data_IF_207585411991
#
_entry.id   IF_207585411991
#
_cell.length_a   1.000
_cell.length_b   1.000
_cell.length_c   1.000
_cell.angle_alpha   90.00
_cell.angle_beta   90.00
_cell.angle_gamma   90.00
#
_symmetry.space_group_name_H-M   'P 1'
#
loop_
_entity.id
_entity.type
_entity.pdbx_description
1 polymer ?
#
# COMPACT_ATOMS: atom_id res chain seq x y z
N UNK A 1 9.08 1.65 24.38
CA UNK A 1 8.78 2.21 24.78
C UNK A 1 7.30 1.26 25.32
N UNK A 2 7.57 -0.10 26.03
CA UNK A 2 6.57 -0.45 26.82
C UNK A 2 5.89 0.19 27.16
N UNK A 3 4.06 0.52 26.74
CA UNK A 3 3.10 1.18 28.06
C UNK A 3 3.54 0.16 29.23
N UNK A 4 4.33 0.01 29.55
CA UNK A 4 3.70 -0.37 31.23
C UNK A 4 2.66 0.21 31.92
N UNK A 5 1.50 -0.09 31.48
CA UNK A 5 0.57 0.22 32.55
C UNK A 5 1.11 0.05 33.96
N UNK A 6 0.94 1.41 34.46
CA UNK A 6 1.81 1.30 35.64
C UNK A 6 0.83 0.38 36.31
N UNK A 7 1.00 -0.80 36.81
CA UNK A 7 0.20 -2.08 37.80
C UNK A 7 0.09 -1.77 39.19
N UNK A 8 -0.68 -0.04 39.63
CA UNK A 8 -1.38 0.28 40.90
C UNK A 8 -1.71 -1.73 40.78
N UNK A 9 -1.45 -2.73 42.19
CA UNK A 9 -1.62 -3.85 42.69
C UNK A 9 -3.04 -3.36 43.51
N UNK A 10 -3.84 -2.99 42.53
CA UNK A 10 -5.61 -3.13 43.26
C UNK A 10 -5.56 -4.52 43.43
N UNK A 11 -6.56 -4.60 44.52
CA UNK A 11 -7.02 -5.84 44.53
C UNK A 11 -7.45 -6.94 43.64
N UNK A 12 -7.22 -8.10 43.59
CA UNK A 12 -7.53 -8.93 42.78
C UNK A 12 -9.26 -8.77 42.40
N UNK A 13 -9.27 -7.81 41.11
CA UNK A 13 -10.77 -8.00 40.20
C UNK A 13 -11.21 -9.01 39.68
N UNK A 14 -11.94 -9.86 40.32
CA UNK A 14 -12.84 -10.97 40.05
C UNK A 14 -12.95 -10.55 38.10
N UNK A 15 -12.45 -11.63 37.49
CA UNK A 15 -12.83 -11.83 36.28
C UNK A 15 -13.85 -11.14 35.49
N UNK A 16 -13.58 -9.91 35.04
CA UNK A 16 -15.07 -9.52 34.32
C UNK A 16 -15.88 -9.85 33.24
N UNK A 17 -15.22 -10.99 32.55
CA UNK A 17 -15.46 -11.62 30.97
C UNK A 17 -15.50 -13.26 31.20
N UNK A 18 -16.51 -14.16 30.86
CA UNK A 18 -16.39 -15.37 30.27
C UNK A 18 -15.37 -14.96 28.80
N UNK A 19 -15.66 -14.41 28.15
CA UNK A 19 -15.24 -13.93 26.60
C UNK A 19 -14.84 -12.57 26.40
N UNK A 20 -13.68 -12.84 25.95
CA UNK A 20 -13.14 -11.64 25.25
C UNK A 20 -12.84 -11.55 23.71
N UNK A 21 -13.58 -10.69 23.45
CA UNK A 21 -14.04 -10.22 21.70
C UNK A 21 -13.18 -8.91 21.57
N UNK A 22 -12.20 -9.39 20.61
CA UNK A 22 -11.72 -8.22 19.97
C UNK A 22 -11.72 -7.85 18.77
N UNK A 23 -12.00 -6.69 18.15
CA UNK A 23 -12.45 -6.16 16.85
C UNK A 23 -11.41 -5.78 16.42
N UNK A 24 -10.62 -6.65 15.22
CA UNK A 24 -9.92 -6.21 14.27
C UNK A 24 -10.12 -5.96 12.85
N UNK A 25 -11.58 -6.33 12.55
CA UNK A 25 -11.97 -6.41 11.10
C UNK A 25 -12.53 -5.45 10.63
N UNK A 26 -13.12 -4.26 11.67
CA UNK A 26 -14.35 -3.31 11.27
C UNK A 26 -13.95 -2.11 11.16
N UNK A 27 -12.30 -1.62 11.19
CA UNK A 27 -12.02 -0.82 10.63
C UNK A 27 -11.80 -0.39 8.59
N UNK A 28 -10.97 0.90 8.77
CA UNK A 28 -10.21 1.35 7.77
C UNK A 28 -9.31 0.05 6.81
N UNK A 29 -8.66 -0.52 7.62
CA UNK A 29 -7.84 -1.82 7.18
C UNK A 29 -8.41 -2.56 8.13
N UNK A 30 -7.38 -3.96 7.80
CA UNK A 30 -7.63 -5.05 8.33
C UNK A 30 -6.18 -4.86 10.19
N UNK A 31 -6.71 -5.37 10.72
CA UNK A 31 -5.48 -5.42 12.11
C UNK A 31 -4.85 -6.98 11.95
N UNK A 32 -4.22 -7.01 12.49
CA UNK A 32 -2.92 -8.55 12.47
C UNK A 32 -3.32 -9.29 13.14
N UNK A 33 -3.80 -10.46 12.75
CA UNK A 33 -4.50 -11.83 13.94
C UNK A 33 -3.43 -12.34 14.19
N UNK A 34 -1.91 -12.59 13.68
CA UNK A 34 -0.93 -12.91 15.06
C UNK A 34 0.01 -12.55 15.95
N UNK A 35 -1.00 -11.55 16.06
CA UNK A 35 -0.76 -10.65 17.42
C UNK A 35 -1.94 -10.10 17.98
N UNK A 36 -2.36 -9.93 19.40
CA UNK A 36 -1.15 -10.46 20.52
C UNK A 36 -1.00 -11.73 20.37
N UNK A 37 -0.21 -11.97 21.71
CA UNK A 37 -0.16 -13.25 21.59
C UNK A 37 -0.51 -14.41 22.04
N UNK A 38 -0.71 -15.82 22.29
CA UNK A 38 -1.70 -16.25 22.36
C UNK A 38 -2.27 -17.02 23.69
N UNK A 39 -1.84 -15.91 24.54
CA UNK A 39 -2.56 -15.34 25.70
C UNK A 39 -2.37 -13.85 26.14
N UNK A 40 -3.65 -13.44 26.63
CA UNK A 40 -3.82 -12.06 26.39
C UNK A 40 -4.33 -11.14 28.23
N UNK A 41 -4.13 -10.88 28.79
CA UNK A 41 -4.19 -10.20 29.78
C UNK A 41 -5.34 -8.64 29.86
N UNK A 42 -6.40 -8.56 30.10
CA UNK A 42 -7.34 -7.72 30.16
C UNK A 42 -8.64 -7.73 31.22
N UNK A 43 -8.89 -6.43 31.78
CA UNK A 43 -9.72 -6.57 32.91
C UNK A 43 -9.43 -7.26 34.17
N UNK A 44 -8.18 -7.70 34.55
CA UNK A 44 -7.91 -8.41 35.59
C UNK A 44 -8.21 -9.66 35.24
N UNK A 45 -8.24 -10.69 34.34
CA UNK A 45 -8.48 -11.61 33.32
C UNK A 45 -7.71 -11.98 32.62
N UNK A 46 -6.93 -13.24 32.49
CA UNK A 46 -6.42 -14.19 31.68
C UNK A 46 -6.58 -14.88 30.47
N UNK A 47 -6.93 -14.81 29.33
CA UNK A 47 -7.69 -14.93 28.44
C UNK A 47 -6.85 -16.00 27.12
N UNK A 48 -7.16 -17.46 27.21
CA UNK A 48 -6.52 -17.97 25.70
C UNK A 48 -6.91 -17.71 24.62
N UNK A 49 -6.55 -17.25 23.60
CA UNK A 49 -6.81 -16.98 22.17
C UNK A 49 -7.39 -18.59 21.69
N UNK A 50 -9.17 -18.26 21.25
CA UNK A 50 -9.71 -19.60 20.65
C UNK A 50 -9.69 -19.91 19.54
N UNK A 51 -9.94 -18.61 18.75
CA UNK A 51 -9.92 -18.35 17.01
C UNK A 51 -10.04 -17.24 16.75
N UNK A 52 -9.27 -16.64 15.35
CA UNK A 52 -9.00 -15.75 14.84
C UNK A 52 -9.49 -15.46 13.36
N UNK A 53 -10.03 -14.58 12.77
CA UNK A 53 -10.41 -13.88 11.56
C UNK A 53 -9.47 -12.94 10.43
N UNK A 54 -9.13 -13.00 10.00
CA UNK A 54 -8.27 -14.32 9.22
C UNK A 54 -7.56 -15.22 9.58
N UNK A 55 -7.56 -16.62 10.16
CA UNK A 55 -6.07 -17.56 10.59
C UNK A 55 -5.05 -15.98 10.69
N UNK A 56 -3.89 -16.51 11.64
CA UNK A 56 -2.89 -16.29 12.36
C UNK A 56 -1.79 -16.67 10.91
N UNK A 57 -1.67 -17.29 10.50
CA UNK A 57 -0.52 -17.82 9.36
C UNK A 57 -1.15 -16.95 7.94
N UNK A 58 -2.30 -16.89 7.71
CA UNK A 58 -2.93 -16.17 6.78
C UNK A 58 -2.87 -14.37 6.76
N UNK A 59 -2.77 -13.48 8.12
CA UNK A 59 -2.51 -12.61 8.08
C UNK A 59 -0.50 -12.23 8.16
N UNK A 60 0.13 -13.45 8.62
CA UNK A 60 1.68 -13.52 8.72
C UNK A 60 2.07 -13.40 7.27
N UNK A 61 1.32 -14.23 6.26
CA UNK A 61 1.63 -14.10 4.65
C UNK A 61 1.14 -12.76 4.07
N UNK A 62 0.53 -11.48 4.55
CA UNK A 62 0.31 -10.58 4.31
C UNK A 62 0.98 -9.84 4.00
N UNK A 63 1.69 -9.76 5.58
CA UNK A 63 2.79 -9.12 6.12
C UNK A 63 3.96 -8.95 5.31
N UNK A 64 4.39 -10.12 4.05
CA UNK A 64 5.16 -9.90 3.20
C UNK A 64 4.71 -8.75 2.43
N UNK A 65 3.57 -8.25 2.08
CA UNK A 65 3.25 -7.24 1.23
C UNK A 65 4.22 -5.76 1.99
N UNK A 66 4.41 -6.11 2.88
CA UNK A 66 5.27 -4.82 3.83
C UNK A 66 6.78 -4.83 2.68
N UNK A 67 7.32 -5.50 2.28
CA UNK A 67 8.56 -5.83 1.34
C UNK A 67 8.05 -5.49 0.05
N UNK A 68 7.53 -6.42 -0.32
CA UNK A 68 7.04 -5.97 -1.99
C UNK A 68 5.86 -5.12 -2.28
N UNK A 69 4.85 -5.30 -1.53
CA UNK A 69 3.74 -4.40 -2.13
C UNK A 69 3.68 -2.65 -1.59
N UNK A 70 4.66 -2.15 -0.71
CA UNK A 70 4.74 -1.08 0.13
C UNK A 70 4.62 0.11 -1.08
N UNK A 71 5.83 0.07 -2.05
CA UNK A 71 5.89 1.38 -3.10
C UNK A 71 4.57 1.12 -3.71
N UNK A 72 4.17 -0.04 -4.14
CA UNK A 72 3.23 0.04 -5.45
C UNK A 72 1.64 0.29 -5.16
N UNK A 73 1.30 0.19 -3.40
CA UNK A 73 0.45 0.64 -2.73
C UNK A 73 0.57 2.11 -2.29
N UNK A 74 1.91 2.41 -2.02
CA UNK A 74 1.68 3.72 -1.22
C UNK A 74 2.68 4.81 -2.01
N UNK A 75 2.40 4.61 -3.62
CA UNK A 75 3.06 5.74 -4.54
C UNK A 75 3.10 7.03 -4.50
N UNK A 76 1.95 7.34 -3.56
CA UNK A 76 1.79 8.87 -3.35
C UNK A 76 3.01 9.33 -1.93
N UNK A 77 2.99 8.10 -1.16
CA UNK A 77 4.60 8.64 -0.57
C UNK A 77 5.41 8.75 -1.09
N UNK A 78 5.67 8.79 -1.98
CA UNK A 78 7.12 8.66 -3.30
C UNK A 78 6.83 10.11 -3.40
N UNK A 79 5.91 11.06 -3.04
CA UNK A 79 5.93 12.50 -3.13
C UNK A 79 5.51 13.54 -2.31
N UNK A 80 5.79 12.45 -1.30
CA UNK A 80 5.47 13.25 0.20
C UNK A 80 6.40 12.99 1.46
N UNK A 81 6.95 12.15 1.41
CA UNK A 81 7.14 10.94 2.66
C UNK A 81 8.39 11.21 3.05
N UNK A 82 8.79 11.85 2.77
CA UNK A 82 10.52 12.62 2.81
C UNK A 82 10.43 13.60 4.36
N UNK A 83 9.44 13.78 4.90
CA UNK A 83 9.61 14.82 6.62
C UNK A 83 8.89 14.37 7.45
N UNK A 84 8.84 13.03 7.55
CA UNK A 84 8.04 12.43 8.44
C UNK A 84 8.42 11.31 8.85
N UNK A 85 9.49 10.77 9.65
CA UNK A 85 10.16 9.86 10.61
C UNK A 85 11.35 10.12 11.60
N UNK A 86 10.73 10.71 12.40
CA UNK A 86 11.50 10.46 14.13
C UNK A 86 10.45 10.62 14.84
N UNK A 87 10.22 9.60 15.45
CA UNK A 87 9.58 9.70 17.36
C UNK A 87 10.19 8.21 17.69
N UNK A 88 11.20 7.57 17.30
CA UNK A 88 11.41 6.50 18.01
C UNK A 88 12.88 6.13 17.64
N UNK A 89 13.51 5.50 18.48
CA UNK A 89 15.11 4.79 18.72
C UNK A 89 15.15 3.67 17.28
N UNK A 90 14.21 3.08 17.03
CA UNK A 90 14.09 1.75 15.80
C UNK A 90 13.64 2.63 14.37
N UNK A 91 13.09 4.15 14.60
CA UNK A 91 12.65 5.32 13.56
C UNK A 91 13.73 5.56 12.67
N UNK A 92 14.96 6.09 13.86
CA UNK A 92 16.17 6.68 13.47
C UNK A 92 17.32 5.40 13.13
N UNK A 93 17.16 4.52 13.64
CA UNK A 93 18.15 3.53 13.02
C UNK A 93 17.36 3.25 11.34
N UNK A 94 16.01 3.37 11.22
CA UNK A 94 16.09 3.05 10.05
C UNK A 94 15.85 4.67 8.79
N UNK A 95 15.85 5.29 9.70
CA UNK A 95 16.02 6.79 9.33
C UNK A 95 17.49 6.97 8.60
N UNK A 96 18.53 6.58 9.50
CA UNK A 96 19.99 6.57 8.97
C UNK A 96 19.88 5.37 7.88
N UNK A 97 19.79 3.93 8.26
CA UNK A 97 19.79 3.20 6.72
C UNK A 97 19.28 3.62 5.17
N UNK A 98 18.13 4.63 5.73
CA UNK A 98 17.41 5.33 4.21
C UNK A 98 18.50 6.07 3.82
N UNK A 99 18.93 7.03 5.19
CA UNK A 99 20.18 8.08 3.93
C UNK A 99 20.97 7.21 3.64
N UNK A 100 22.07 6.37 4.16
CA UNK A 100 22.81 5.89 4.06
C UNK A 100 22.37 4.45 2.25
N UNK A 101 21.74 4.10 2.19
CA UNK A 101 20.47 3.76 0.82
C UNK A 101 20.95 4.87 -0.22
N UNK A 102 20.16 6.11 0.00
CA UNK A 102 20.48 7.24 -0.60
C UNK A 102 21.51 7.69 -1.22
N UNK A 103 22.62 7.71 -0.38
CA UNK A 103 23.70 8.37 -0.85
C UNK A 103 24.24 7.17 -1.57
N UNK A 104 24.68 6.13 -0.99
CA UNK A 104 24.82 4.69 -1.72
C UNK A 104 24.72 4.90 -3.25
N UNK A 105 23.29 4.79 -3.41
CA UNK A 105 22.86 5.22 -4.81
C UNK A 105 23.48 6.33 -5.70
N UNK A 106 23.54 7.28 -4.80
CA UNK A 106 24.08 8.85 -5.42
C UNK A 106 25.41 8.53 -6.08
N UNK A 107 26.30 7.56 -5.38
CA UNK A 107 27.93 7.84 -5.74
C UNK A 107 27.72 6.83 -6.60
N UNK A 108 27.00 5.76 -6.29
CA UNK A 108 26.83 4.58 -7.63
C UNK A 108 26.56 5.80 -8.65
N UNK A 109 25.66 6.27 -8.93
CA UNK A 109 25.64 6.64 -10.24
C UNK A 109 26.34 7.88 -10.10
N UNK A 110 26.79 9.14 -9.70
CA UNK A 110 27.99 9.76 -9.86
C UNK A 110 29.02 9.01 -10.53
N UNK A 111 29.08 8.08 -9.90
CA UNK A 111 30.22 7.15 -10.89
C UNK A 111 30.19 6.57 -12.18
N UNK A 112 28.96 6.56 -12.08
CA UNK A 112 28.24 5.73 -13.63
C UNK A 112 28.35 6.91 -14.67
N UNK A 113 28.42 8.32 -14.26
CA UNK A 113 28.14 8.92 -15.14
C UNK A 113 30.05 9.40 -15.13
N UNK A 114 30.59 9.70 -14.09
CA UNK A 114 32.13 9.66 -14.50
C UNK A 114 32.57 9.03 -15.27
N UNK A 115 32.67 7.38 -15.34
CA UNK A 115 32.89 6.74 -16.19
C UNK A 115 32.25 6.71 -17.59
N UNK A 116 31.28 7.19 -18.05
CA UNK A 116 30.83 7.64 -19.15
C UNK A 116 31.35 8.32 -19.78
N UNK A 117 31.80 9.34 -19.07
CA UNK A 117 32.17 11.13 -19.22
C UNK A 117 33.42 10.82 -19.42
N UNK A 118 34.54 10.10 -18.71
CA UNK A 118 36.03 9.81 -19.20
C UNK A 118 36.40 8.82 -20.23
N UNK A 119 35.23 7.81 -20.84
CA UNK A 119 35.42 7.18 -21.77
C UNK A 119 34.62 8.19 -23.08
N UNK A 120 34.36 9.13 -22.83
CA UNK A 120 33.70 10.13 -23.69
C UNK A 120 32.30 9.84 -24.87
N UNK A 121 31.69 8.85 -23.65
CA UNK A 121 30.16 8.53 -24.23
C UNK A 121 29.71 9.47 -23.94
N UNK A 122 29.63 10.85 -22.73
CA UNK A 122 28.50 11.68 -22.12
C UNK A 122 29.68 13.05 -21.80
N UNK A 123 29.01 14.53 -22.44
CA UNK A 123 29.17 15.31 -21.76
C UNK A 123 30.26 16.22 -22.31
N UNK A 124 30.47 15.82 -23.80
CA UNK A 124 31.29 16.47 -25.13
C UNK A 124 30.84 17.09 -26.38
N UNK A 125 29.28 16.92 -26.81
CA UNK A 125 28.83 16.90 -27.99
C UNK A 125 28.12 18.39 -27.89
N UNK A 126 27.57 18.52 -26.51
CA UNK A 126 26.77 20.00 -26.34
C UNK A 126 25.14 19.49 -26.20
N UNK A 127 24.59 20.33 -25.67
CA UNK A 127 23.05 19.87 -25.07
C UNK A 127 22.00 19.67 -26.46
N UNK A 128 22.66 18.98 -27.67
CA UNK A 128 21.74 17.96 -28.01
C UNK A 128 22.83 16.85 -28.94
N UNK A 129 23.11 16.35 -28.06
CA UNK A 129 24.07 14.93 -28.86
C UNK A 129 22.98 13.96 -29.22
N UNK A 130 21.49 13.72 -28.66
CA UNK A 130 21.09 12.68 -29.21
C UNK A 130 20.26 12.82 -30.47
N UNK A 131 19.96 14.28 -30.63
CA UNK A 131 19.27 15.08 -31.85
C UNK A 131 20.60 15.32 -33.03
N UNK A 132 21.68 15.11 -32.62
CA UNK A 132 22.67 15.12 -33.82
C UNK A 132 22.77 13.72 -33.87
N UNK A 133 22.88 12.96 -33.11
CA UNK A 133 22.79 11.33 -33.73
C UNK A 133 21.71 10.80 -34.18
N UNK A 134 20.77 11.28 -34.07
CA UNK A 134 19.27 11.05 -34.90
C UNK A 134 19.85 11.83 -36.17
N UNK A 135 19.94 13.24 -36.17
CA UNK A 135 19.76 13.70 -37.94
C UNK A 135 20.82 12.67 -38.60
N UNK A 136 22.01 12.53 -37.98
CA UNK A 136 23.12 12.22 -38.74
C UNK A 136 22.67 10.04 -39.21
N UNK A 137 21.84 9.94 -38.65
CA UNK A 137 21.36 8.80 -39.23
C UNK A 137 20.27 9.13 -39.97
N UNK A 138 19.20 9.49 -40.20
CA UNK A 138 18.73 10.04 -41.28
C UNK A 138 19.15 10.04 -42.86
N UNK A 139 18.22 10.05 -43.81
CA UNK A 139 18.99 10.04 -45.43
C UNK A 139 18.66 11.57 -45.75
N UNK A 140 19.57 12.54 -46.56
CA UNK A 140 19.59 13.40 -46.54
C UNK A 140 18.11 13.68 -47.22
N UNK A 141 17.85 14.60 -46.98
CA UNK A 141 16.32 15.41 -47.20
C UNK A 141 16.20 16.39 -48.01
N UNK A 142 17.21 17.48 -48.13
CA UNK A 142 17.61 18.20 -48.75
C UNK A 142 17.03 18.65 -50.45
N UNK A 143 16.95 17.64 -51.03
CA UNK A 143 16.21 17.44 -52.63
C UNK A 143 15.01 17.87 -51.99
N UNK A 144 14.22 17.67 -51.20
CA UNK A 144 12.47 17.74 -50.73
C UNK A 144 12.48 18.72 -50.45
N UNK A 145 13.64 19.52 -49.72
CA UNK A 145 13.41 20.93 -48.74
C UNK A 145 12.97 22.10 -49.82
N UNK A 146 13.30 21.86 -50.68
CA UNK A 146 12.71 23.11 -51.93
C UNK A 146 11.26 23.29 -52.40
N UNK A 147 10.21 21.81 -51.73
CA UNK A 147 8.93 22.33 -51.81
C UNK A 147 8.36 22.07 -49.88
N UNK A 148 9.37 22.56 -49.43
CA UNK A 148 8.85 22.67 -48.01
C UNK A 148 8.36 24.59 -47.96
N UNK A 149 7.52 24.70 -48.58
CA UNK A 149 6.70 26.16 -48.77
C UNK A 149 5.97 26.78 -47.58
N UNK A 150 5.65 25.50 -46.85
CA UNK A 150 4.71 26.63 -45.06
C UNK A 150 6.00 26.17 -43.81
N UNK A 151 7.26 25.88 -44.32
CA UNK A 151 8.29 25.77 -43.41
C UNK A 151 8.12 24.72 -42.24
N UNK A 152 6.91 23.34 -42.78
CA UNK A 152 6.98 22.45 -41.60
C UNK A 152 7.96 20.93 -41.37
N UNK A 153 9.24 21.24 -42.31
CA UNK A 153 10.25 20.36 -42.17
C UNK A 153 11.20 21.24 -41.31
N UNK A 154 11.01 22.37 -40.97
CA UNK A 154 11.91 23.40 -40.25
C UNK A 154 11.37 23.32 -38.97
N UNK A 155 9.96 23.42 -39.11
CA UNK A 155 9.10 23.44 -37.64
C UNK A 155 9.08 21.83 -37.24
N UNK A 156 9.30 21.03 -38.14
CA UNK A 156 9.55 19.20 -37.66
C UNK A 156 10.79 18.72 -36.54
N UNK A 157 11.86 19.85 -37.57
CA UNK A 157 13.34 19.39 -37.01
C UNK A 157 13.53 20.15 -35.74
N UNK A 158 13.06 21.31 -35.21
CA UNK A 158 13.46 22.17 -34.64
C UNK A 158 12.06 21.43 -32.99
N UNK A 159 10.62 20.72 -33.46
CA UNK A 159 10.20 20.36 -32.50
C UNK A 159 11.06 18.74 -32.12
N UNK A 160 11.56 18.15 -32.70
CA UNK A 160 12.04 17.15 -32.58
C UNK A 160 13.25 17.75 -32.01
N UNK A 161 14.27 18.33 -32.35
CA UNK A 161 15.32 18.88 -31.49
C UNK A 161 14.75 18.89 -29.66
N UNK A 162 13.84 19.68 -29.58
CA UNK A 162 12.98 20.24 -28.52
C UNK A 162 12.75 19.13 -27.75
N UNK A 163 12.53 17.91 -28.43
CA UNK A 163 11.65 16.66 -27.61
C UNK A 163 13.10 15.30 -27.14
N UNK A 164 13.88 15.78 -27.98
CA UNK A 164 15.19 14.80 -27.68
C UNK A 164 16.27 15.56 -27.01
N UNK A 165 15.97 16.95 -27.06
CA UNK A 165 17.15 17.53 -25.91
C UNK A 165 16.59 17.24 -24.25
N UNK A 166 14.61 17.19 -24.33
CA UNK A 166 14.23 16.73 -23.16
C UNK A 166 14.56 15.49 -22.33
N UNK A 167 14.90 14.47 -23.29
CA UNK A 167 15.39 13.25 -22.84
C UNK A 167 16.85 12.54 -23.31
N UNK A 168 17.55 13.54 -23.48
CA UNK A 168 18.81 13.57 -23.46
C UNK A 168 19.48 14.44 -21.58
N UNK A 169 18.68 13.43 -21.09
CA UNK A 169 18.94 13.92 -19.44
C UNK A 169 20.22 13.14 -19.29
N UNK A 170 20.77 11.72 -19.82
CA UNK A 170 22.29 11.57 -18.77
C UNK A 170 23.39 12.80 -19.36
N UNK A 171 23.42 13.26 -20.53
CA UNK A 171 24.06 14.35 -21.53
C UNK A 171 23.79 15.41 -20.82
N UNK A 172 22.85 16.06 -20.84
CA UNK A 172 22.50 17.41 -20.14
C UNK A 172 22.89 17.43 -18.34
N UNK A 173 23.17 16.21 -17.75
CA UNK A 173 23.34 16.11 -16.03
C UNK A 173 25.00 16.03 -16.22
N UNK A 174 25.61 15.07 -17.49
CA UNK A 174 26.99 15.30 -17.64
C UNK A 174 27.63 16.41 -17.55
N UNK A 175 26.78 17.32 -18.95
CA UNK A 175 27.56 18.72 -19.30
C UNK A 175 27.66 19.19 -17.68
N UNK A 176 26.52 19.92 -17.03
CA UNK A 176 26.68 20.41 -15.95
C UNK A 176 27.42 19.66 -14.78
N UNK A 177 27.60 18.64 -14.76
CA UNK A 177 28.49 18.20 -13.59
C UNK A 177 29.93 18.29 -14.41
N UNK A 178 29.82 18.23 -15.63
CA UNK A 178 31.86 17.83 -15.63
C UNK A 178 32.29 19.82 -15.25
N UNK A 179 31.00 20.88 -15.61
CA UNK A 179 31.30 22.42 -15.33
C UNK A 179 31.48 22.60 -14.20
N UNK A 180 30.59 21.58 -13.16
CA UNK A 180 30.77 21.96 -11.75
C UNK A 180 32.15 21.54 -11.22
N UNK A 181 32.62 20.37 -11.71
CA UNK A 181 33.67 19.70 -11.51
C UNK A 181 34.82 20.74 -11.74
N UNK A 182 35.02 21.44 -12.78
CA UNK A 182 35.97 22.51 -13.31
C UNK A 182 35.68 23.72 -12.70
N UNK A 183 34.96 24.00 -12.13
CA UNK A 183 34.60 25.59 -12.43
C UNK A 183 33.64 25.95 -10.51
N UNK A 184 33.40 24.67 -10.22
CA UNK A 184 32.76 25.19 -8.97
C UNK A 184 31.29 25.19 -9.56
N UNK A 185 30.50 25.06 -8.07
CA UNK A 185 28.77 24.98 -8.13
C UNK A 185 28.16 26.63 -8.45
N UNK A 186 29.05 27.29 -7.61
CA UNK A 186 28.92 28.70 -7.79
C UNK A 186 28.99 28.76 -9.75
N UNK A 187 29.79 28.52 -10.69
CA UNK A 187 29.09 28.99 -11.52
C UNK A 187 28.39 28.44 -12.82
N UNK A 188 27.01 27.83 -12.17
CA UNK A 188 26.16 27.33 -12.51
C UNK A 188 25.44 28.56 -12.45
N UNK A 189 24.96 29.41 -13.62
CA UNK A 189 23.59 30.35 -14.21
C UNK A 189 22.33 29.64 -13.29
N UNK A 190 21.44 30.61 -12.75
CA UNK A 190 20.19 30.27 -12.09
C UNK A 190 19.27 29.03 -12.99
N UNK A 191 19.07 29.32 -14.45
CA UNK A 191 18.88 28.08 -15.09
C UNK A 191 19.14 27.48 -15.24
N UNK A 192 20.52 27.08 -15.32
CA UNK A 192 21.15 25.92 -15.53
C UNK A 192 21.42 24.84 -14.32
N UNK A 193 21.49 25.69 -12.92
CA UNK A 193 21.05 24.86 -11.86
C UNK A 193 19.46 24.50 -11.71
N UNK A 194 19.02 24.83 -12.13
CA UNK A 194 17.41 24.34 -12.43
C UNK A 194 16.84 23.01 -13.32
N UNK A 195 17.60 23.29 -14.34
CA UNK A 195 18.03 21.99 -14.98
C UNK A 195 18.54 21.04 -14.74
N UNK A 196 19.44 21.49 -14.12
CA UNK A 196 20.28 20.26 -13.30
C UNK A 196 19.49 19.48 -12.43
N UNK A 197 18.70 20.09 -11.68
CA UNK A 197 18.40 19.13 -10.85
C UNK A 197 16.92 18.84 -11.31
N UNK A 198 16.08 19.62 -11.95
CA UNK A 198 15.33 18.88 -12.61
C UNK A 198 15.70 17.46 -13.77
N UNK A 199 17.08 17.49 -14.13
CA UNK A 199 17.48 16.32 -14.96
C UNK A 199 17.53 14.96 -13.96
N UNK A 200 18.64 15.92 -12.77
CA UNK A 200 18.68 14.59 -11.58
C UNK A 200 17.21 14.09 -11.06
N UNK A 201 16.17 14.50 -10.89
CA UNK A 201 14.70 14.11 -10.09
C UNK A 201 14.60 12.90 -10.43
N UNK A 202 14.17 12.58 -12.02
CA UNK A 202 14.28 11.12 -12.13
C UNK A 202 14.91 10.08 -12.03
N UNK A 203 16.39 10.36 -11.98
CA UNK A 203 16.57 9.40 -12.08
C UNK A 203 16.98 9.21 -10.39
N UNK A 204 16.63 9.79 -9.52
CA UNK A 204 16.43 9.87 -8.23
C UNK A 204 15.31 9.24 -7.85
N UNK A 205 14.12 9.48 -8.27
CA UNK A 205 13.23 9.20 -8.36
C UNK A 205 13.32 7.29 -8.53
N UNK A 206 13.79 7.15 -9.63
CA UNK A 206 13.82 5.65 -10.13
C UNK A 206 14.61 4.87 -9.24
N UNK A 207 15.58 5.48 -8.98
CA UNK A 207 16.86 4.98 -8.71
C UNK A 207 17.09 4.50 -7.19
N UNK A 208 16.28 5.49 -6.47
CA UNK A 208 16.67 5.74 -4.87
C UNK A 208 15.46 5.25 -4.29
N UNK A 209 14.23 5.72 -4.54
CA UNK A 209 12.53 5.53 -4.30
C UNK A 209 12.61 4.02 -3.63
N UNK A 210 12.61 2.90 -5.10
CA UNK A 210 12.22 1.65 -5.05
C UNK A 210 13.40 0.86 -3.45
N UNK A 211 14.73 1.59 -3.65
CA UNK A 211 15.36 1.09 -2.41
C UNK A 211 15.13 1.48 -0.77
N UNK A 212 14.97 3.03 -1.02
CA UNK A 212 14.41 3.34 0.18
C UNK A 212 12.88 3.08 0.70
N UNK A 213 11.70 2.41 -0.09
CA UNK A 213 10.88 2.23 -0.02
C UNK A 213 10.88 0.53 0.19
N UNK A 214 11.75 0.02 -0.07
CA UNK A 214 11.97 -1.85 0.18
C UNK A 214 13.26 -1.62 1.59
N UNK A 215 13.52 -0.62 1.82
CA UNK A 215 14.12 -0.39 3.02
C UNK A 215 13.02 -0.55 4.50
N UNK A 216 12.05 0.68 4.02
CA UNK A 216 10.97 1.02 4.73
C UNK A 216 10.09 -0.20 4.76
N UNK A 217 9.58 -1.15 4.07
CA UNK A 217 8.65 -2.00 4.14
C UNK A 217 9.46 -3.59 5.14
N UNK A 218 10.95 -3.52 4.73
CA UNK A 218 11.51 -4.48 5.43
C UNK A 218 11.12 -4.23 6.96
N UNK A 219 11.60 -3.08 7.28
CA UNK A 219 11.16 -2.57 8.26
C UNK A 219 10.05 -2.76 9.61
N UNK A 220 8.74 -2.57 8.25
CA UNK A 220 7.24 -3.01 8.53
C UNK A 220 7.29 -4.19 8.78
N UNK A 221 8.03 -5.06 8.16
CA UNK A 221 7.63 -6.61 8.40
C UNK A 221 8.25 -7.10 8.99
N UNK A 222 9.59 -6.94 9.50
CA UNK A 222 10.54 -6.97 11.04
C UNK A 222 9.91 -6.40 11.79
N UNK A 223 9.71 -5.66 12.38
CA UNK A 223 8.59 -4.89 13.39
C UNK A 223 7.53 -5.47 13.90
N UNK A 224 6.61 -6.16 12.79
CA UNK A 224 5.26 -6.80 12.79
C UNK A 224 5.97 -8.43 13.05
N UNK A 225 7.05 -9.33 12.42
CA UNK A 225 6.75 -10.10 12.71
C UNK A 225 7.77 -11.36 13.71
N UNK A 226 9.07 -10.11 13.62
CA UNK A 226 9.75 -10.80 14.42
C UNK A 226 9.88 -10.32 15.86
N UNK A 227 9.31 -8.73 16.17
CA UNK A 227 9.35 -8.04 17.09
C UNK A 227 7.97 -7.66 17.85
N UNK A 228 6.88 -8.42 17.31
CA UNK A 228 5.71 -7.91 17.68
C UNK A 228 5.15 -6.27 17.75
N UNK A 229 5.98 -5.41 17.45
CA UNK A 229 5.92 -4.19 17.28
C UNK A 229 5.23 -3.27 16.31
N UNK A 230 4.87 -2.11 15.96
CA UNK A 230 4.25 -1.29 15.07
C UNK A 230 3.21 -1.90 13.85
N UNK A 231 2.66 -3.15 15.02
CA UNK A 231 1.56 -3.47 13.92
C UNK A 231 0.18 -3.00 13.36
N UNK A 232 0.01 -2.17 13.68
CA UNK A 232 -1.09 -0.93 13.39
C UNK A 232 -0.20 -0.41 12.11
N UNK A 233 0.69 0.18 12.43
CA UNK A 233 1.73 0.53 11.19
C UNK A 233 1.59 0.24 9.83
N UNK A 234 2.33 -1.61 10.27
CA UNK A 234 2.24 -2.26 9.53
C UNK A 234 1.11 -2.52 8.47
N UNK A 235 -0.09 -2.93 9.24
CA UNK A 235 -1.45 -3.43 8.22
C UNK A 235 -2.09 -2.25 7.50
N UNK A 236 -1.76 -0.70 8.52
CA UNK A 236 -1.83 0.53 7.54
C UNK A 236 -1.70 0.46 6.35
N UNK A 237 -0.45 0.50 6.41
CA UNK A 237 0.34 0.64 4.86
C UNK A 237 -0.22 -0.26 4.07
N UNK A 238 -0.74 -1.65 4.38
CA UNK A 238 -1.31 -2.35 3.46
C UNK A 238 -2.41 -1.96 2.79
N UNK A 239 -3.24 -1.29 3.68
CA UNK A 239 -4.85 -0.94 3.40
C UNK A 239 -5.73 -1.74 2.35
N UNK A 240 -5.68 -2.93 3.60
CA UNK A 240 -6.14 -4.63 3.05
C UNK A 240 -7.74 -4.30 3.62
N UNK A 241 -8.64 -4.13 2.80
CA UNK A 241 -10.06 -3.73 3.04
C UNK A 241 -10.97 -5.05 3.69
N UNK A 242 -10.36 -6.58 2.57
CA UNK A 242 -10.85 -7.88 3.11
C UNK A 242 -10.72 -8.32 4.50
N UNK A 243 -11.25 -9.52 4.37
CA UNK A 243 -11.77 -9.75 6.23
C UNK A 243 -12.18 -8.70 6.86
N UNK A 244 -13.45 -8.77 6.25
CA UNK A 244 -14.46 -8.25 7.53
C UNK A 244 -15.09 -9.27 8.01
N UNK A 245 -15.69 -8.87 9.39
CA UNK A 245 -16.48 -9.73 10.15
C UNK A 245 -17.70 -9.26 10.79
N UNK A 246 -18.46 -9.51 11.25
CA UNK A 246 -19.78 -8.86 12.05
C UNK A 246 -20.22 -10.39 12.81
N UNK A 247 -20.62 -9.76 13.76
CA UNK A 247 -21.13 -10.66 15.18
C UNK A 247 -23.05 -10.66 14.76
N UNK A 248 -23.86 -11.79 15.21
CA UNK A 248 -24.91 -12.08 15.40
C UNK A 248 -25.30 -12.52 16.79
N UNK A 249 -25.69 -11.65 17.54
CA UNK A 249 -26.24 -12.22 18.85
C UNK A 249 -27.72 -12.19 19.08
N UNK A 250 -27.75 -14.10 19.58
CA UNK A 250 -29.23 -14.32 19.81
C UNK A 250 -29.31 -15.01 21.18
N UNK A 251 -30.00 -14.31 21.67
CA UNK A 251 -30.70 -14.68 22.98
C UNK A 251 -32.16 -15.54 23.20
N UNK A 252 -31.41 -16.54 23.90
CA UNK A 252 -32.63 -17.55 23.65
C UNK A 252 -33.35 -17.41 24.79
N UNK A 253 -35.05 -17.99 24.79
CA UNK A 253 -35.52 -18.35 25.61
C UNK A 253 -35.45 -18.30 27.31
N UNK A 254 -34.71 -19.51 27.40
CA UNK A 254 -34.00 -20.16 28.56
C UNK A 254 -32.89 -18.81 29.18
N UNK A 255 -32.77 -17.96 28.32
CA UNK A 255 -31.58 -16.96 28.44
C UNK A 255 -30.17 -17.13 28.58
N UNK A 256 -29.78 -18.66 26.92
CA UNK A 256 -28.70 -18.55 26.70
C UNK A 256 -28.42 -17.34 25.63
N UNK A 257 -26.97 -17.31 25.55
CA UNK A 257 -26.48 -16.31 24.43
C UNK A 257 -25.38 -17.27 23.42
N UNK A 258 -26.33 -17.19 22.29
CA UNK A 258 -25.51 -17.94 21.12
C UNK A 258 -25.00 -16.41 20.16
N UNK A 259 -23.43 -16.78 19.45
CA UNK A 259 -22.83 -15.91 19.22
C UNK A 259 -22.59 -16.35 18.36
N UNK A 260 -22.78 -15.89 16.89
CA UNK A 260 -22.37 -16.24 15.67
C UNK A 260 -21.43 -15.31 15.12
N UNK A 261 -20.36 -15.64 14.79
CA UNK A 261 -19.50 -15.14 14.17
C UNK A 261 -19.17 -15.29 12.67
N UNK A 262 -19.79 -14.28 11.42
CA UNK A 262 -19.77 -14.13 10.23
C UNK A 262 -18.33 -13.33 9.51
N UNK A 263 -17.78 -14.41 8.46
CA UNK A 263 -16.41 -13.93 8.00
C UNK A 263 -17.48 -13.64 6.43
N UNK A 264 -16.42 -12.28 5.82
CA UNK A 264 -16.55 -12.08 4.30
C UNK A 264 -14.98 -12.00 4.32
N UNK A 265 -14.15 -13.14 3.07
CA UNK A 265 -13.43 -12.86 3.04
C UNK A 265 -12.48 -11.92 1.96
N UNK A 266 -13.12 -11.58 0.93
CA UNK A 266 -13.17 -10.45 -0.10
C UNK A 266 -14.31 -9.51 0.15
N UNK A 267 -14.24 -8.06 -0.02
CA UNK A 267 -14.61 -7.46 0.06
C UNK A 267 -14.57 -6.93 -1.48
N UNK A 268 -16.23 -6.53 -1.99
CA UNK A 268 -16.73 -6.40 -3.39
C UNK A 268 -16.14 -4.97 -3.37
N UNK A 269 -15.85 -4.60 -4.53
CA UNK A 269 -15.27 -3.24 -5.33
C UNK A 269 -16.00 -2.60 -5.59
N UNK A 270 -16.68 -3.07 -6.33
CA UNK A 270 -18.01 -2.29 -7.49
C UNK A 270 -19.17 -2.62 -6.88
N UNK A 271 -19.88 -1.82 -7.13
CA UNK A 271 -21.43 -1.61 -6.43
C UNK A 271 -22.34 -0.94 -6.66
N UNK A 272 -23.16 -1.69 -7.55
CA UNK A 272 -24.47 -1.17 -8.26
C UNK A 272 -25.70 -1.09 -6.97
N UNK A 273 -26.75 0.25 -7.54
CA UNK A 273 -28.12 -0.16 -6.87
C UNK A 273 -29.06 -1.10 -7.26
N UNK A 274 -29.29 -1.77 -6.20
CA UNK A 274 -29.83 -3.45 -6.43
C UNK A 274 -31.14 -2.66 -6.93
N UNK A 275 -31.48 -3.35 -8.37
CA UNK A 275 -32.84 -2.65 -8.60
C UNK A 275 -34.21 -3.50 -8.04
N UNK A 276 -34.06 -4.49 -6.96
CA UNK A 276 -35.27 -4.91 -6.22
C UNK A 276 -34.88 -4.38 -4.80
N UNK A 277 -34.52 -3.63 -4.67
CA UNK A 277 -34.39 -2.53 -3.70
C UNK A 277 -35.70 -1.66 -2.97
N UNK A 278 -36.18 -2.33 -1.52
CA UNK A 278 -37.76 -2.05 -1.51
C UNK A 278 -38.14 -0.67 -1.33
N UNK A 279 -37.20 -0.12 -0.95
CA UNK A 279 -36.93 1.41 -0.65
C UNK A 279 -37.50 2.60 -2.02
N UNK A 280 -37.56 1.61 -3.23
CA UNK A 280 -37.47 2.34 -4.60
C UNK A 280 -39.11 2.67 -5.33
N UNK A 281 -39.12 3.25 -6.32
CA UNK A 281 -40.43 2.91 -6.69
C UNK A 281 -40.93 1.99 -7.32
N UNK A 282 -41.74 1.25 -7.18
CA UNK A 282 -42.50 0.40 -8.05
C UNK A 282 -43.46 -0.55 -6.47
N UNK A 283 -43.93 -1.51 -7.38
CA UNK A 283 -45.44 -1.93 -6.75
C UNK A 283 -45.17 -2.77 -5.54
N UNK A 284 -43.82 -3.49 -5.42
CA UNK A 284 -42.91 -4.23 -4.22
C UNK A 284 -42.44 -3.00 -3.29
N UNK A 285 -42.25 -1.66 -3.37
CA UNK A 285 -42.18 -0.53 -2.85
C UNK A 285 -43.02 -0.48 -1.71
N UNK A 286 -44.43 0.12 -2.54
CA UNK A 286 -45.41 0.43 -2.07
C UNK A 286 -46.26 -0.02 -1.26
N UNK A 287 -46.05 -1.72 -1.29
CA UNK A 287 -46.23 -2.26 0.13
C UNK A 287 -45.53 -2.20 1.29
N UNK A 288 -44.25 -2.75 0.94
CA UNK A 288 -43.36 -2.12 2.03
C UNK A 288 -43.21 -0.85 2.56
N UNK A 289 -43.57 0.10 2.16
CA UNK A 289 -43.48 1.94 1.95
C UNK A 289 -43.69 1.89 3.48
N UNK A 290 -44.55 1.79 4.55
CA UNK A 290 -45.29 1.82 5.80
C UNK A 290 -44.30 1.43 6.65
N UNK A 291 -43.87 -0.09 6.15
CA UNK A 291 -42.91 -1.41 7.38
C UNK A 291 -41.57 -0.30 7.08
N UNK A 292 -40.61 -0.15 8.75
CA UNK A 292 -39.79 -0.12 9.30
C UNK A 292 -38.33 -0.67 8.17
N UNK A 293 -37.43 -0.34 7.75
CA UNK A 293 -36.52 -1.30 6.65
C UNK A 293 -36.10 -2.76 7.37
N UNK A 294 -36.39 -3.30 8.25
CA UNK A 294 -35.95 -4.51 8.83
C UNK A 294 -36.62 -5.15 8.29
N UNK A 295 -37.83 -4.91 8.12
CA UNK A 295 -39.11 -5.78 7.74
C UNK A 295 -39.13 -5.82 5.88
N UNK A 296 -38.46 -5.20 5.37
CA UNK A 296 -38.27 -5.23 3.99
C UNK A 296 -37.64 -6.30 3.14
N UNK A 297 -38.47 -6.91 2.47
CA UNK A 297 -37.42 -8.47 1.46
C UNK A 297 -36.60 -7.72 1.17
N UNK A 298 -36.11 -6.66 0.29
CA UNK A 298 -35.09 -6.08 0.27
C UNK A 298 -34.43 -5.10 1.11
N UNK A 299 -33.88 -4.94 1.47
CA UNK A 299 -33.71 -4.05 2.46
C UNK A 299 -32.57 -3.43 2.12
N UNK A 300 -31.24 -3.98 1.67
CA UNK A 300 -30.04 -3.35 1.03
C UNK A 300 -30.07 -2.46 -0.27
N UNK A 301 -29.97 -1.24 -0.57
CA UNK A 301 -29.82 -0.50 -1.26
C UNK A 301 -28.73 -0.85 -2.14
N UNK A 302 -27.95 -1.27 -1.94
CA UNK A 302 -26.32 -1.59 -2.76
C UNK A 302 -26.30 -3.39 -3.05
N UNK A 303 -26.24 -3.62 -3.94
CA UNK A 303 -25.81 -4.96 -4.63
C UNK A 303 -24.71 -4.90 -4.99
N UNK A 304 -23.45 -5.76 -5.01
CA UNK A 304 -21.93 -6.23 -5.45
C UNK A 304 -22.54 -6.18 -7.39
N UNK A 305 -21.87 -5.61 -7.75
CA UNK A 305 -21.63 -5.65 -9.10
C UNK A 305 -20.79 -7.37 -9.74
N UNK A 306 -19.60 -7.83 -9.29
CA UNK A 306 -18.95 -8.07 -9.29
C UNK A 306 -18.43 -9.26 -8.32
N UNK A 307 -18.55 -10.91 -8.16
CA UNK A 307 -18.36 -11.57 -6.89
C UNK A 307 -17.09 -11.93 -7.14
N UNK A 308 -16.78 -11.82 -8.56
CA UNK A 308 -14.89 -12.39 -8.49
C UNK A 308 -13.94 -11.57 -8.32
N UNK A 309 -13.39 -11.43 -6.87
CA UNK A 309 -12.02 -10.32 -6.83
C UNK A 309 -11.19 -10.83 -7.22
N UNK A 310 -10.21 -10.49 -7.94
CA UNK A 310 -8.40 -10.94 -8.09
C UNK A 310 -8.12 -10.59 -6.73
N UNK A 311 -7.15 -11.52 -6.23
CA UNK A 311 -6.05 -10.97 -5.13
C UNK A 311 -5.66 -9.28 -5.80
N UNK A 312 -4.96 -8.70 -4.56
CA UNK A 312 -4.36 -7.40 -4.73
C UNK A 312 -3.29 -6.94 -5.52
N UNK A 313 -2.28 -8.31 -5.70
CA UNK A 313 -1.21 -8.55 -6.19
C UNK A 313 -1.40 -9.74 -7.46
N UNK A 314 -2.81 -10.37 -8.25
CA UNK A 314 -3.13 -11.38 -8.52
C UNK A 314 -1.87 -12.43 -7.78
N UNK A 315 -1.09 -12.17 -6.78
CA UNK A 315 -0.89 -13.89 -5.36
C UNK A 315 -1.76 -14.13 -4.46
N UNK A 316 -2.09 -15.78 -4.44
CA UNK A 316 -2.66 -15.97 -3.84
C UNK A 316 -1.89 -16.37 -2.57
N UNK A 317 -1.72 -15.64 -1.43
CA UNK A 317 -0.80 -15.68 -0.38
C UNK A 317 -1.95 -16.66 0.80
N UNK A 318 -2.80 -17.23 0.29
CA UNK A 318 -3.73 -18.39 1.07
C UNK A 318 -3.86 -19.91 0.36
N UNK A 319 -3.18 -19.78 -0.64
CA UNK A 319 -2.86 -21.29 -0.87
C UNK A 319 -1.93 -21.88 -0.53
N UNK A 320 -1.80 -22.95 0.02
CA UNK A 320 -0.31 -23.23 0.53
C UNK A 320 0.50 -23.83 -0.36
N UNK A 321 0.19 -24.08 -1.61
CA UNK A 321 0.94 -24.82 -2.88
C UNK A 321 1.81 -23.68 -3.49
N UNK A 322 0.90 -22.64 -3.61
CA UNK A 322 1.16 -21.07 -4.40
C UNK A 322 1.10 -21.62 -5.92
N UNK A 323 0.54 -22.44 -6.33
CA UNK A 323 -0.09 -23.10 -7.43
C UNK A 323 -0.73 -21.90 -8.36
N UNK A 324 -0.10 -21.28 -9.81
CA UNK A 324 -1.15 -20.26 -10.13
C UNK A 324 -2.46 -20.85 -10.97
N UNK A 325 -3.01 -21.55 -10.44
CA UNK A 325 -4.48 -22.05 -10.48
C UNK A 325 -5.18 -20.89 -9.78
N UNK A 326 -5.31 -19.33 -9.85
CA UNK A 326 -6.52 -19.11 -9.05
C UNK A 326 -7.66 -19.43 -8.72
N UNK A 327 -7.75 -19.54 -7.30
CA UNK A 327 -9.14 -20.13 -6.82
C UNK A 327 -9.88 -19.30 -7.57
N UNK A 328 -11.23 -20.33 -7.91
CA UNK A 328 -12.44 -19.67 -8.80
C UNK A 328 -13.50 -19.41 -7.71
N UNK A 329 -13.43 -19.62 -6.28
CA UNK A 329 -14.29 -19.90 -5.23
C UNK A 329 -14.78 -18.14 -4.74
N UNK A 330 -15.91 -17.98 -5.18
CA UNK A 330 -16.72 -16.57 -4.67
C UNK A 330 -16.31 -16.14 -3.22
N UNK A 331 -15.59 -15.59 -2.84
CA UNK A 331 -15.06 -14.99 -1.54
C UNK A 331 -15.40 -14.07 -1.33
N UNK A 332 -16.62 -13.51 -1.75
CA UNK A 332 -17.32 -12.77 -1.46
C UNK A 332 -18.53 -12.84 -0.48
N UNK A 333 -18.79 -14.15 -0.62
CA UNK A 333 -19.88 -14.39 0.58
C UNK A 333 -19.55 -14.71 1.89
N UNK A 334 -20.80 -13.78 2.67
CA UNK A 334 -20.85 -14.08 4.03
C UNK A 334 -20.73 -15.93 4.59
N UNK A 335 -19.95 -15.90 5.02
CA UNK A 335 -19.92 -17.76 5.54
C UNK A 335 -19.95 -17.89 7.09
N UNK A 336 -20.14 -18.72 7.71
CA UNK A 336 -20.18 -18.43 9.11
C UNK A 336 -18.95 -19.21 9.18
N UNK A 337 -18.10 -18.47 10.85
CA UNK A 337 -16.62 -18.40 11.26
C UNK A 337 -16.42 -19.40 12.24
N UNK A 338 -17.47 -19.36 13.24
CA UNK A 338 -17.49 -19.74 14.32
C UNK A 338 -19.34 -19.60 14.68
N UNK A 339 -19.36 -20.54 16.07
CA UNK A 339 -20.42 -20.22 17.01
C UNK A 339 -20.50 -20.86 18.29
N UNK A 340 -20.64 -19.76 19.29
CA UNK A 340 -20.24 -19.93 20.10
C UNK A 340 -21.52 -19.64 21.19
N UNK A 341 -21.78 -20.86 21.86
CA UNK A 341 -22.44 -20.89 22.76
C UNK A 341 -22.60 -20.51 24.47
N UNK A 342 -22.61 -19.39 25.24
CA UNK A 342 -22.88 -19.05 26.02
C UNK A 342 -23.99 -19.32 27.26
N UNK A 343 -24.18 -20.84 28.20
CA UNK A 343 -24.48 -20.43 28.89
C UNK A 343 -24.78 -19.55 30.42
N UNK A 344 -26.19 -19.69 30.89
CA UNK A 344 -26.50 -18.74 32.18
C UNK A 344 -25.75 -19.06 33.45
N UNK A 345 -24.51 -18.83 34.20
CA UNK A 345 -24.56 -19.72 35.34
C UNK A 345 -25.30 -19.95 35.89
N UNK A 346 -25.09 -21.52 36.60
CA UNK A 346 -25.58 -21.73 37.22
C UNK A 346 -25.80 -20.62 38.72
N UNK A 347 -27.35 -21.06 39.23
CA UNK A 347 -27.85 -19.85 40.22
C UNK A 347 -26.72 -21.00 41.34
N UNK A 348 -25.56 -20.45 42.10
CA UNK A 348 -25.57 -21.89 43.09
C UNK A 348 -26.69 -21.54 44.40
N UNK A 349 -27.22 -22.83 44.18
CA UNK A 349 -28.18 -22.92 45.39
C UNK A 349 -27.74 -22.95 46.85
N UNK A 350 -28.04 -21.63 46.89
CA UNK A 350 -28.12 -21.38 48.48
C UNK A 350 -29.00 -22.15 49.06
#
# INVERSE_FOLDING_TARGET
MDIQSQVNPHPERERSAEHLIISGGGGAFLHPTHIPSSNLTSNGGTYEHKQCYPPAHISRRYAVLNVFGFRRINWRFDAIGYFAMVFSAMGMAVSFTHCIAAFTILLVYECLLEVASVRGSLGREGEHTLYLFFSSTLPDFSAIRQYDIFGLASLYGDFMRLCMAIFDVPEVVALHRNKICASGFDSLGRMELWTYYASLFPYFWVLATPVVSFVFGTYLYLSLNMFGCHYNEAFLSLRIASYKNFLRLHFDKEGRLEIFAFGVDKMPRRWCRDPKWSGGNGPRASLERNLPSFKWTRPSYWKRLVTKVDNMLRMDFENPSLDAKFNTTDRSNVHLIDRVLVRKPASAAT
#
